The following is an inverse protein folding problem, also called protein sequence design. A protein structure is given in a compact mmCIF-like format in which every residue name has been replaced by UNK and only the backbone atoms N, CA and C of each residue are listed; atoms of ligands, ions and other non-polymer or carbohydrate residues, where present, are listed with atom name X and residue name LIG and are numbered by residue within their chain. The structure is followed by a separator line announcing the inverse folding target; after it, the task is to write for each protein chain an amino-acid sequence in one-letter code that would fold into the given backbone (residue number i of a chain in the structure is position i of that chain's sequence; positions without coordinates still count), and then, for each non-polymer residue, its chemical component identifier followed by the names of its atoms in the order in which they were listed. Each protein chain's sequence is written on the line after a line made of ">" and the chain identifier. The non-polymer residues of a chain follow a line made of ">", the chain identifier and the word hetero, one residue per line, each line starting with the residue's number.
data_IF_955746400646
#
_entry.id   IF_955746400646
#
_cell.length_a   1.000
_cell.length_b   1.000
_cell.length_c   1.000
_cell.angle_alpha   90.00
_cell.angle_beta   90.00
_cell.angle_gamma   90.00
#
_symmetry.space_group_name_H-M   'P 1'
#
loop_
_entity.id
_entity.type
_entity.pdbx_description
1 polymer ?
#
# COMPACT_ATOMS: atom_id res chain seq x y z
N UNK A 1 -0.79 6.31 8.83
CA UNK A 1 -0.84 7.94 8.16
C UNK A 1 -1.60 7.98 7.70
N UNK A 2 -2.18 9.30 8.13
CA UNK A 2 -3.28 10.05 7.44
C UNK A 2 -3.06 11.68 6.90
N UNK A 3 -3.67 11.95 5.34
CA UNK A 3 -3.62 13.12 5.35
C UNK A 3 -4.34 13.56 5.74
N UNK A 4 -5.09 15.16 6.45
CA UNK A 4 -5.87 15.98 7.21
C UNK A 4 -5.96 17.44 5.95
N UNK A 5 -6.98 17.68 5.87
CA UNK A 5 -7.68 18.46 4.64
C UNK A 5 -7.86 20.08 4.60
N UNK A 6 -7.51 20.95 4.15
CA UNK A 6 -7.88 22.38 4.34
C UNK A 6 -8.94 22.19 2.70
N UNK A 7 -10.10 22.59 2.35
CA UNK A 7 -10.82 22.38 0.94
C UNK A 7 -10.52 23.89 0.26
N UNK A 8 -10.02 24.15 -0.95
CA UNK A 8 -10.57 24.95 -1.77
C UNK A 8 -11.14 25.21 -2.57
N UNK A 9 -12.22 25.44 -3.29
CA UNK A 9 -13.52 24.91 -3.64
C UNK A 9 -12.78 24.60 -5.00
N UNK A 10 -11.58 24.88 -5.54
CA UNK A 10 -12.11 24.94 -7.62
C UNK A 10 -10.89 23.77 -7.65
N UNK A 11 -10.43 22.74 -7.01
CA UNK A 11 -9.70 21.32 -7.85
C UNK A 11 -10.59 20.26 -7.41
N UNK A 12 -10.74 19.20 -8.64
CA UNK A 12 -11.50 18.29 -9.18
C UNK A 12 -10.78 17.47 -8.51
N UNK A 13 -10.06 17.30 -7.49
CA UNK A 13 -8.56 16.21 -6.76
C UNK A 13 -8.44 16.48 -5.46
N UNK A 14 -9.12 15.91 -3.90
CA UNK A 14 -9.12 16.00 -2.75
C UNK A 14 -7.49 15.36 -2.61
N UNK A 15 -6.04 16.59 -2.72
CA UNK A 15 -5.10 15.74 -1.92
C UNK A 15 -4.86 16.96 -0.79
N UNK A 16 -4.89 16.38 0.59
CA UNK A 16 -4.78 17.75 1.81
C UNK A 16 -3.10 17.55 1.76
N UNK A 17 -2.31 19.09 2.21
CA UNK A 17 -1.45 19.40 2.25
C UNK A 17 -0.70 18.93 3.46
N UNK A 18 -1.15 18.43 4.78
CA UNK A 18 -0.52 18.06 6.07
C UNK A 18 -0.43 16.94 6.34
N UNK A 19 0.64 16.00 6.08
CA UNK A 19 0.94 14.72 6.83
C UNK A 19 0.52 14.35 8.45
N UNK A 20 -0.28 13.61 8.06
CA UNK A 20 0.03 13.50 9.86
C UNK A 20 0.13 11.73 10.00
N UNK A 21 0.91 12.01 10.87
CA UNK A 21 0.94 9.90 11.41
C UNK A 21 0.23 9.70 13.24
N UNK A 22 -0.68 8.99 13.25
CA UNK A 22 -1.97 8.76 14.18
C UNK A 22 -2.32 10.28 14.53
N UNK A 23 -2.79 10.90 13.73
CA UNK A 23 -3.14 12.30 13.96
C UNK A 23 -2.73 13.36 14.35
N UNK A 24 -1.32 13.16 14.76
CA UNK A 24 -0.25 14.45 14.85
C UNK A 24 0.26 14.49 13.52
N UNK A 25 0.51 15.81 13.32
CA UNK A 25 1.37 16.39 11.95
C UNK A 25 3.12 16.34 12.46
N UNK A 26 3.47 15.64 11.51
CA UNK A 26 5.27 15.57 11.55
C UNK A 26 6.15 14.99 12.75
N UNK A 27 5.29 14.11 13.57
CA UNK A 27 5.94 13.98 15.37
C UNK A 27 7.28 13.37 14.47
N UNK A 28 8.34 13.09 16.29
CA UNK A 28 9.02 12.71 15.88
C UNK A 28 8.44 11.47 17.52
N UNK A 29 9.64 10.74 17.39
CA UNK A 29 9.45 9.24 18.19
C UNK A 29 11.00 9.27 18.76
N UNK A 30 11.44 9.19 19.97
CA UNK A 30 12.49 8.53 20.91
C UNK A 30 12.31 7.20 21.04
N UNK A 31 13.63 6.65 19.83
CA UNK A 31 13.83 5.29 20.09
C UNK A 31 14.93 4.46 20.61
N UNK A 32 14.81 3.87 21.70
CA UNK A 32 16.38 3.27 21.73
C UNK A 32 17.29 2.82 20.89
N UNK A 33 18.86 2.75 20.54
CA UNK A 33 19.70 2.43 19.94
C UNK A 33 19.19 0.84 19.41
N UNK A 34 18.66 0.61 18.08
CA UNK A 34 18.90 -0.84 18.17
C UNK A 34 17.79 -1.27 16.28
N UNK A 35 17.31 -2.21 16.95
CA UNK A 35 16.28 -2.30 15.76
C UNK A 35 14.86 -2.33 15.94
N UNK A 36 13.85 -1.07 15.09
CA UNK A 36 12.99 -0.47 15.30
C UNK A 36 12.25 -1.18 14.23
N UNK A 37 10.83 -1.82 14.48
CA UNK A 37 9.64 -2.32 13.52
C UNK A 37 8.77 -1.53 13.80
N UNK A 38 8.60 -1.10 12.28
CA UNK A 38 7.15 0.03 12.26
C UNK A 38 6.64 -1.00 11.04
N UNK A 39 5.07 -0.30 11.75
CA UNK A 39 3.93 -0.96 11.27
C UNK A 39 3.37 0.46 10.42
N UNK A 40 3.56 0.63 9.30
CA UNK A 40 2.68 1.80 7.96
C UNK A 40 1.41 1.17 7.63
N UNK A 41 0.74 1.92 7.72
CA UNK A 41 -0.79 2.03 7.25
C UNK A 41 -1.13 3.28 6.52
N UNK A 42 -1.46 3.19 5.23
CA UNK A 42 -2.04 4.45 4.55
C UNK A 42 -3.33 4.40 4.52
N UNK A 43 -4.06 5.09 5.71
CA UNK A 43 -5.35 5.38 5.78
C UNK A 43 -6.00 7.04 5.12
N UNK A 44 -5.04 7.44 4.06
CA UNK A 44 -5.04 8.66 3.27
C UNK A 44 -6.50 8.37 2.48
N UNK A 45 -7.07 9.71 1.82
CA UNK A 45 -8.45 9.15 0.83
C UNK A 45 -7.91 8.97 0.02
N UNK A 46 -7.05 9.44 -0.62
CA UNK A 46 -6.66 9.21 -1.88
C UNK A 46 -5.02 8.79 -2.91
N UNK A 47 -4.15 9.60 -1.65
CA UNK A 47 -2.85 9.75 -1.84
C UNK A 47 -1.85 8.77 -1.30
N UNK A 48 -0.86 7.76 -2.59
CA UNK A 48 0.32 6.80 -2.48
C UNK A 48 0.81 8.21 -2.15
N UNK A 49 1.79 7.16 -1.34
CA UNK A 49 3.17 7.63 -0.85
C UNK A 49 4.08 6.56 -1.27
N UNK A 50 5.36 7.09 -1.90
CA UNK A 50 6.32 7.02 -1.93
C UNK A 50 7.43 6.96 -1.00
N UNK A 51 7.77 6.31 0.13
CA UNK A 51 8.15 6.17 1.34
C UNK A 51 10.01 5.95 1.38
N UNK A 52 10.68 6.87 2.39
CA UNK A 52 11.75 6.40 1.87
C UNK A 52 12.82 7.24 3.34
N UNK A 53 13.80 6.70 3.58
CA UNK A 53 14.81 7.39 4.70
C UNK A 53 15.38 8.37 3.77
N UNK A 54 15.60 9.99 4.90
CA UNK A 54 16.23 10.82 4.37
C UNK A 54 17.61 11.12 4.29
N UNK A 55 18.64 9.68 5.10
CA UNK A 55 19.59 9.49 4.61
C UNK A 55 19.90 8.72 4.06
N UNK A 56 18.89 8.32 2.62
CA UNK A 56 19.12 7.03 1.84
C UNK A 56 19.49 5.66 2.57
N UNK A 57 19.66 5.68 3.64
CA UNK A 57 19.75 4.35 4.19
C UNK A 57 18.20 3.12 3.87
N UNK A 58 18.87 2.22 3.21
CA UNK A 58 17.75 1.07 2.79
C UNK A 58 17.20 0.68 4.35
N UNK A 59 15.41 0.14 4.08
CA UNK A 59 14.65 -0.42 4.75
C UNK A 59 14.33 -1.61 4.74
N UNK A 60 14.59 -2.58 5.66
CA UNK A 60 14.16 -4.06 5.42
C UNK A 60 12.55 -4.23 5.75
N UNK A 61 12.03 -4.82 4.48
CA UNK A 61 10.96 -4.88 4.24
C UNK A 61 10.19 -6.43 4.81
N UNK A 62 9.53 -6.51 5.83
CA UNK A 62 9.37 -7.98 6.61
C UNK A 62 8.18 -8.83 6.07
N UNK A 63 6.79 -7.25 6.35
CA UNK A 63 5.68 -7.58 6.02
C UNK A 63 5.13 -6.69 5.25
N UNK A 64 3.71 -7.84 4.69
CA UNK A 64 2.33 -6.61 3.67
C UNK A 64 0.99 -7.32 3.88
N UNK A 65 0.64 -5.90 4.03
CA UNK A 65 -0.82 -6.59 4.37
C UNK A 65 -1.23 -7.58 5.08
N UNK A 66 -1.87 -8.77 4.89
CA UNK A 66 -1.91 -10.15 5.37
C UNK A 66 -0.86 -10.94 5.99
N UNK A 67 0.17 -11.13 5.64
CA UNK A 67 1.66 -11.52 6.16
C UNK A 67 3.10 -11.32 5.96
N UNK A 68 3.93 -11.82 6.57
CA UNK A 68 5.55 -11.91 6.33
C UNK A 68 5.83 -12.13 4.94
N UNK A 69 7.00 -11.40 4.34
CA UNK A 69 7.46 -12.00 3.01
C UNK A 69 8.23 -13.49 3.73
N UNK A 70 8.59 -14.73 2.94
CA UNK A 70 9.50 -15.34 2.85
C UNK A 70 10.73 -15.00 3.75
N UNK A 71 11.25 -13.96 3.03
CA UNK A 71 12.70 -13.30 3.41
C UNK A 71 12.34 -11.98 3.51
N UNK A 72 13.24 -10.90 4.13
CA UNK A 72 13.24 -9.65 4.29
C UNK A 72 13.44 -9.19 3.64
N UNK A 73 13.41 -8.22 2.90
CA UNK A 73 13.89 -7.09 1.16
C UNK A 73 14.51 -6.36 1.62
N UNK A 74 15.38 -5.77 0.88
CA UNK A 74 16.39 -4.40 1.47
C UNK A 74 15.45 -3.53 0.19
N UNK A 75 14.46 -2.53 0.87
CA UNK A 75 14.44 -1.98 -0.21
C UNK A 75 14.68 0.39 0.15
N UNK A 76 14.68 0.64 -0.81
CA UNK A 76 15.32 2.38 -0.91
C UNK A 76 14.18 3.28 -0.78
N UNK A 77 13.02 2.40 -1.38
CA UNK A 77 11.85 2.90 -1.27
C UNK A 77 10.23 2.12 -1.51
N UNK A 78 9.72 2.63 -0.29
CA UNK A 78 8.36 1.43 -0.51
C UNK A 78 7.51 2.59 -0.81
N UNK A 79 6.55 1.97 -1.93
CA UNK A 79 5.00 2.58 -1.84
C UNK A 79 4.45 2.08 -1.55
N UNK A 80 3.33 2.88 -1.22
CA UNK A 80 2.20 2.55 0.05
C UNK A 80 1.32 3.28 -0.71
N UNK A 81 0.01 2.64 -1.01
CA UNK A 81 -1.03 2.89 -1.62
C UNK A 81 -2.23 2.91 -0.97
N UNK A 82 -3.45 3.62 -0.91
CA UNK A 82 -4.78 3.72 0.00
C UNK A 82 -4.52 2.43 0.58
N UNK A 83 -5.05 2.07 1.88
CA UNK A 83 -5.64 0.53 2.23
C UNK A 83 -4.32 -0.20 2.45
N UNK A 84 -3.10 0.09 2.06
CA UNK A 84 -1.93 -1.04 2.29
C UNK A 84 -1.32 -0.55 3.48
N UNK A 85 -0.81 -1.95 3.53
CA UNK A 85 0.10 -2.11 4.84
C UNK A 85 1.04 -2.69 5.01
N UNK A 86 2.55 -1.99 5.39
CA UNK A 86 3.90 -3.01 5.45
C UNK A 86 4.61 -2.78 6.78
N UNK A 87 4.87 -3.53 6.84
CA UNK A 87 6.33 -3.82 8.16
C UNK A 87 7.49 -3.97 8.19
N UNK A 88 8.07 -2.39 8.59
CA UNK A 88 9.82 -2.52 8.21
C UNK A 88 10.29 -2.24 9.37
N UNK A 89 11.84 -3.33 9.25
CA UNK A 89 13.03 -2.80 10.01
C UNK A 89 13.99 -1.91 9.90
N UNK A 90 13.75 -0.97 10.87
CA UNK A 90 15.31 -0.09 10.86
C UNK A 90 16.78 -0.20 11.68
N UNK A 91 17.42 -0.17 11.36
CA UNK A 91 18.64 -0.30 12.70
C UNK A 91 19.04 1.12 13.07
N UNK A 92 18.83 1.59 13.74
CA UNK A 92 19.04 2.51 14.45
C UNK A 92 20.14 2.71 15.70
N UNK A 93 21.38 1.49 15.69
CA UNK A 93 22.28 1.19 16.26
C UNK A 93 23.56 2.60 16.14
N UNK A 94 23.77 2.97 14.85
CA UNK A 94 25.11 4.16 14.77
C UNK A 94 24.03 5.76 14.28
N UNK A 95 22.91 5.60 14.28
CA UNK A 95 22.02 6.56 13.74
C UNK A 95 21.60 7.76 14.82
N UNK A 96 21.76 8.90 14.96
CA UNK A 96 21.65 9.75 16.01
C UNK A 96 19.85 10.12 15.53
N UNK A 97 19.69 10.73 14.50
CA UNK A 97 17.99 10.85 14.04
C UNK A 97 17.96 10.48 12.37
N UNK A 98 16.55 9.77 12.07
CA UNK A 98 16.71 9.84 10.65
C UNK A 98 15.02 9.79 10.74
N UNK A 99 15.15 10.76 9.41
CA UNK A 99 13.31 10.68 9.21
C UNK A 99 12.91 9.97 8.01
N UNK A 100 11.34 9.11 8.29
CA UNK A 100 10.74 9.00 7.31
C UNK A 100 10.35 9.94 6.61
N UNK A 101 10.70 10.16 4.97
CA UNK A 101 9.84 10.81 4.26
C UNK A 101 9.35 10.30 3.02
N UNK A 102 8.00 11.26 2.49
CA UNK A 102 7.06 11.02 1.11
C UNK A 102 8.15 11.56 0.05
N UNK A 103 8.38 10.45 -1.53
CA UNK A 103 8.60 11.19 -2.64
C UNK A 103 10.41 11.77 -2.42
N UNK A 104 10.77 12.50 -2.90
CA UNK A 104 12.18 13.04 -3.01
C UNK A 104 12.68 13.99 -1.92
N UNK A 105 14.14 13.80 -1.69
CA UNK A 105 14.79 14.83 -0.57
C UNK A 105 14.56 16.30 -1.20
N UNK A 106 13.96 16.93 -0.35
CA UNK A 106 13.62 18.41 -0.76
C UNK A 106 14.93 19.36 0.24
N UNK A 107 15.50 20.02 -0.61
CA UNK A 107 16.58 20.92 -0.18
C UNK A 107 15.71 21.89 0.80
N UNK A 108 16.37 22.94 1.21
CA UNK A 108 16.32 23.72 1.82
C UNK A 108 15.47 25.07 1.55
N UNK A 109 16.23 25.06 0.56
CA UNK A 109 15.81 26.23 -0.68
C UNK A 109 14.24 25.89 -1.77
N UNK A 110 13.84 24.48 -1.60
CA UNK A 110 12.76 24.09 -2.32
C UNK A 110 11.96 24.08 -1.76
N UNK A 111 11.68 23.85 -0.12
CA UNK A 111 10.97 24.24 1.10
C UNK A 111 10.43 25.68 1.06
N UNK A 112 11.56 26.26 1.10
CA UNK A 112 10.94 27.99 0.98
C UNK A 112 10.55 28.38 -0.36
N UNK A 113 10.83 27.85 -1.38
CA UNK A 113 10.31 28.44 -2.72
C UNK A 113 8.32 27.61 -2.37
N UNK A 114 8.44 26.99 -2.07
CA UNK A 114 6.93 26.05 -1.79
C UNK A 114 6.18 26.58 -1.26
N UNK A 115 6.81 27.05 0.15
CA UNK A 115 5.51 27.62 1.19
C UNK A 115 5.46 29.28 0.64
N UNK A 116 6.39 30.03 -0.31
CA UNK A 116 6.31 30.88 -0.81
C UNK A 116 5.25 31.12 -2.21
N UNK A 117 4.87 30.04 -2.95
CA UNK A 117 4.63 29.85 -3.88
C UNK A 117 3.90 28.90 -4.39
N UNK A 118 2.60 27.92 -3.86
CA UNK A 118 2.31 26.53 -4.02
C UNK A 118 0.77 25.96 -3.64
N UNK A 119 0.00 25.56 -4.59
CA UNK A 119 -1.09 24.87 -4.68
C UNK A 119 -0.37 23.37 -4.90
N UNK A 120 -1.37 22.14 -4.13
CA UNK A 120 -1.22 20.96 -4.22
C UNK A 120 0.25 20.35 -4.16
N UNK A 121 1.34 20.74 -3.38
CA UNK A 121 2.53 20.22 -2.62
C UNK A 121 2.36 20.06 -1.22
N UNK A 122 2.63 19.00 -0.68
CA UNK A 122 3.12 19.14 0.45
C UNK A 122 3.79 19.93 1.09
N UNK A 123 3.46 20.65 2.40
CA UNK A 123 4.16 22.02 2.76
C UNK A 123 4.98 21.24 3.19
N UNK A 124 5.36 19.98 4.25
CA UNK A 124 6.46 19.31 4.92
C UNK A 124 6.09 17.39 4.21
N UNK A 125 7.13 17.33 3.48
CA UNK A 125 7.04 15.74 3.41
C UNK A 125 7.47 15.08 4.49
N UNK A 126 8.25 15.20 5.49
CA UNK A 126 8.25 14.49 6.86
C UNK A 126 7.38 13.91 7.18
N UNK A 127 7.51 12.99 7.30
CA UNK A 127 5.87 11.67 7.54
C UNK A 127 6.18 11.28 9.02
N UNK A 128 7.59 10.76 9.90
CA UNK A 128 7.91 10.58 10.62
C UNK A 128 9.57 10.99 10.99
N UNK A 129 9.98 11.40 12.64
CA UNK A 129 11.39 11.26 13.07
C UNK A 129 11.66 10.96 13.34
N UNK A 130 12.37 9.25 13.77
CA UNK A 130 13.54 8.98 14.93
C UNK A 130 14.34 9.13 15.66
N UNK A 131 14.39 9.47 16.47
CA UNK A 131 15.27 10.31 17.08
C UNK A 131 15.76 9.01 18.35
N UNK A 132 16.68 8.81 18.02
CA UNK A 132 18.18 7.63 18.76
C UNK A 132 18.12 8.05 20.35
N UNK A 133 18.49 7.89 21.49
CA UNK A 133 18.19 7.67 22.83
C UNK A 133 18.90 6.88 22.96
N UNK A 134 20.15 7.07 24.56
CA UNK A 134 20.96 6.25 25.33
C UNK A 134 21.77 5.50 24.29
N UNK A 135 22.93 4.60 25.45
CA UNK A 135 23.93 4.38 25.10
C UNK A 135 23.76 3.41 23.87
N UNK A 136 24.63 2.72 23.10
CA UNK A 136 24.45 1.42 22.10
C UNK A 136 24.11 0.28 23.10
N UNK A 137 23.04 -0.48 22.26
CA UNK A 137 23.13 -2.19 23.23
C UNK A 137 24.00 -2.83 22.88
N UNK A 138 24.80 -3.26 23.73
CA UNK A 138 25.40 -4.33 24.15
C UNK A 138 25.00 -5.76 23.81
N UNK A 139 23.96 -5.64 23.71
CA UNK A 139 23.21 -6.74 22.61
C UNK A 139 22.61 -6.36 21.58
N UNK A 140 23.41 -6.65 20.35
CA UNK A 140 23.27 -6.16 19.11
C UNK A 140 22.36 -7.70 18.25
N UNK A 141 21.63 -8.26 18.93
CA UNK A 141 21.28 -9.82 18.02
C UNK A 141 20.58 -9.12 16.96
N UNK A 142 21.40 -9.75 15.53
CA UNK A 142 21.10 -9.77 14.33
C UNK A 142 19.29 -10.19 14.20
N UNK A 143 18.24 -9.94 13.90
CA UNK A 143 17.08 -10.30 13.77
C UNK A 143 17.11 -11.36 12.79
N UNK A 144 16.15 -12.10 13.26
CA UNK A 144 15.84 -13.16 12.72
C UNK A 144 15.32 -12.62 10.96
N UNK A 145 15.59 -12.88 9.78
CA UNK A 145 15.03 -12.10 8.88
C UNK A 145 14.41 -13.08 7.82
N UNK A 146 14.00 -14.62 7.69
CA UNK A 146 13.48 -15.14 7.34
C UNK A 146 11.94 -15.76 8.33
N UNK A 147 11.08 -15.67 7.81
CA UNK A 147 9.63 -16.18 8.22
C UNK A 147 8.81 -16.86 7.28
N UNK A 148 7.87 -17.63 8.26
CA UNK A 148 6.88 -19.05 7.91
C UNK A 148 5.76 -18.10 7.19
N UNK A 149 5.63 -18.75 5.89
CA UNK A 149 4.28 -18.34 5.48
C UNK A 149 3.89 -18.89 4.04
N UNK A 150 2.80 -19.50 4.10
CA UNK A 150 2.22 -19.90 2.75
C UNK A 150 1.84 -19.37 1.74
N UNK A 151 2.22 -18.10 1.52
CA UNK A 151 1.90 -17.13 -0.31
C UNK A 151 2.74 -17.87 -1.07
N UNK A 152 4.22 -19.14 -0.67
CA UNK A 152 4.34 -19.41 -2.46
C UNK A 152 4.01 -20.10 -2.52
N UNK A 153 3.32 -21.30 -1.76
CA UNK A 153 2.83 -22.24 -1.91
C UNK A 153 1.04 -22.34 -3.35
N UNK A 154 1.16 -21.17 -3.51
CA UNK A 154 -0.30 -20.33 -4.19
C UNK A 154 0.62 -20.86 -5.12
N UNK A 155 1.29 -20.53 -5.73
CA UNK A 155 1.91 -20.84 -7.28
C UNK A 155 1.87 -22.43 -7.75
N UNK A 156 1.98 -23.29 -6.56
CA UNK A 156 1.79 -24.71 -7.60
C UNK A 156 0.10 -25.14 -7.75
N UNK A 157 -0.68 -24.48 -7.56
CA UNK A 157 -2.27 -24.32 -7.22
C UNK A 157 -2.89 -24.26 -8.71
N UNK A 158 -4.16 -25.31 -8.92
CA UNK A 158 -4.79 -24.72 -10.38
C UNK A 158 -5.11 -23.31 -10.25
N UNK A 159 -5.01 -22.83 -11.43
CA UNK A 159 -5.95 -21.72 -11.62
C UNK A 159 -7.37 -21.86 -11.92
N UNK A 160 -8.44 -22.13 -11.45
CA UNK A 160 -9.64 -22.40 -11.89
C UNK A 160 -10.11 -21.63 -12.74
N UNK A 161 -9.74 -20.31 -12.66
CA UNK A 161 -10.17 -19.10 -14.20
C UNK A 161 -9.82 -18.27 -14.11
N UNK A 162 -9.09 -17.55 -15.48
CA UNK A 162 -8.59 -16.44 -15.48
C UNK A 162 -9.59 -14.83 -15.44
N UNK A 163 -9.54 -13.92 -15.39
CA UNK A 163 -10.33 -12.89 -15.14
C UNK A 163 -9.25 -11.56 -15.72
N UNK A 164 -10.51 -10.75 -16.73
CA UNK A 164 -9.52 -9.41 -17.01
C UNK A 164 -10.35 -7.88 -16.28
N UNK A 165 -9.67 -7.12 -15.75
CA UNK A 165 -10.45 -5.90 -15.17
C UNK A 165 -10.15 -4.92 -15.39
N UNK A 166 -10.17 -3.90 -16.89
CA UNK A 166 -9.85 -2.34 -17.12
C UNK A 166 -10.60 -1.51 -16.30
N UNK A 167 -9.33 -1.01 -15.48
CA UNK A 167 -10.28 0.19 -14.86
C UNK A 167 -9.97 1.41 -15.22
N UNK A 168 -10.69 2.12 -15.72
CA UNK A 168 -10.75 3.45 -16.23
C UNK A 168 -10.70 4.46 -14.96
N UNK A 169 -9.88 5.43 -14.43
CA UNK A 169 -9.47 5.90 -13.46
C UNK A 169 -9.62 7.32 -13.41
N UNK A 170 -9.95 7.83 -15.05
CA UNK A 170 -10.17 9.00 -15.05
C UNK A 170 -11.58 9.27 -14.96
N UNK A 171 -12.70 8.57 -15.79
CA UNK A 171 -14.34 7.90 -15.27
C UNK A 171 -14.80 7.61 -14.27
N UNK A 172 -14.04 6.77 -13.31
CA UNK A 172 -13.89 5.71 -12.17
C UNK A 172 -14.96 5.13 -12.49
N UNK A 173 -14.76 4.17 -14.10
CA UNK A 173 -15.20 3.18 -14.39
C UNK A 173 -14.65 2.10 -13.80
N UNK A 174 -15.27 0.41 -13.52
CA UNK A 174 -14.74 -0.91 -14.18
C UNK A 174 -14.76 -1.52 -14.88
N UNK A 175 -14.43 -1.66 -15.96
CA UNK A 175 -15.08 -2.60 -17.15
C UNK A 175 -15.76 -2.22 -18.15
N UNK A 176 -15.79 -0.15 -18.46
CA UNK A 176 -16.55 0.95 -18.45
C UNK A 176 -17.99 0.85 -17.84
N UNK A 177 -18.09 -0.39 -16.75
CA UNK A 177 -19.07 0.16 -15.86
C UNK A 177 -19.15 1.13 -14.65
N UNK A 178 -20.11 1.70 -14.12
CA UNK A 178 -20.08 1.82 -12.74
C UNK A 178 -20.46 1.21 -11.67
N UNK A 179 -20.59 1.48 -10.44
CA UNK A 179 -20.80 0.43 -9.87
C UNK A 179 -22.83 0.42 -9.59
N UNK A 180 -23.46 -0.22 -9.51
CA UNK A 180 -24.42 -0.87 -9.29
C UNK A 180 -25.01 -1.99 -8.48
N UNK A 181 -25.38 -1.33 -6.56
CA UNK A 181 -25.50 -2.62 -5.99
C UNK A 181 -26.10 -3.41 -6.17
N UNK A 182 -27.17 -3.48 -7.08
CA UNK A 182 -28.37 -4.54 -7.71
C UNK A 182 -27.71 -5.81 -8.09
N UNK A 183 -26.44 -5.62 -9.27
CA UNK A 183 -25.94 -6.27 -9.98
C UNK A 183 -24.68 -6.76 -9.31
N UNK A 184 -24.66 -8.65 -9.26
CA UNK A 184 -23.33 -9.20 -8.96
C UNK A 184 -22.28 -9.10 -10.36
N UNK A 185 -20.95 -8.38 -10.05
CA UNK A 185 -20.16 -8.36 -11.35
C UNK A 185 -19.19 -9.49 -11.42
N UNK A 186 -18.90 -10.38 -10.32
CA UNK A 186 -17.94 -11.36 -10.26
C UNK A 186 -18.60 -12.35 -9.33
N UNK A 187 -18.77 -14.10 -10.06
CA UNK A 187 -19.47 -14.98 -9.30
C UNK A 187 -17.89 -15.70 -9.07
N UNK A 188 -17.18 -16.00 -7.70
CA UNK A 188 -17.03 -16.95 -7.80
C UNK A 188 -16.85 -18.43 -6.93
N UNK A 189 -16.20 -19.29 -6.58
CA UNK A 189 -16.55 -20.54 -5.92
C UNK A 189 -15.54 -20.46 -4.99
N UNK A 190 -16.09 -20.89 -3.39
CA UNK A 190 -15.03 -20.56 -2.39
C UNK A 190 -14.21 -22.04 -2.64
N UNK A 191 -12.70 -21.28 -2.12
CA UNK A 191 -11.74 -22.49 -1.84
C UNK A 191 -10.85 -22.44 -3.11
N UNK A 192 -11.39 -22.03 -4.72
CA UNK A 192 -10.62 -22.13 -5.96
C UNK A 192 -9.79 -20.69 -6.18
N UNK A 193 -8.85 -20.76 -6.84
CA UNK A 193 -7.87 -19.54 -7.17
C UNK A 193 -8.42 -19.09 -8.42
N UNK A 194 -8.01 -17.91 -8.65
CA UNK A 194 -8.30 -17.24 -9.79
C UNK A 194 -7.58 -16.19 -10.32
N UNK A 195 -6.97 -16.32 -11.65
CA UNK A 195 -5.70 -15.32 -12.11
C UNK A 195 -6.50 -14.02 -12.38
N UNK A 196 -6.56 -13.12 -11.55
CA UNK A 196 -7.01 -11.42 -11.92
C UNK A 196 -5.74 -10.67 -12.70
N UNK A 197 -6.35 -10.22 -14.15
CA UNK A 197 -5.72 -9.34 -15.00
C UNK A 197 -6.00 -7.55 -14.74
N UNK A 198 -5.70 -7.10 -14.02
CA UNK A 198 -5.50 -5.45 -13.69
C UNK A 198 -4.97 -4.54 -14.43
N UNK A 199 -5.64 -4.01 -15.56
CA UNK A 199 -5.04 -3.31 -15.95
C UNK A 199 -5.88 -1.77 -15.45
N UNK A 200 -5.07 -0.74 -15.21
CA UNK A 200 -5.54 0.58 -15.04
C UNK A 200 -5.03 1.70 -15.56
N UNK A 201 -5.80 2.98 -16.29
CA UNK A 201 -5.63 3.99 -17.13
C UNK A 201 -4.40 4.64 -16.39
N UNK A 202 -4.25 5.00 -15.25
CA UNK A 202 -3.23 5.44 -14.63
C UNK A 202 -3.18 4.93 -13.11
N UNK A 203 -1.98 5.38 -12.76
CA UNK A 203 -1.97 4.54 -11.24
C UNK A 203 -2.87 4.37 -10.24
N UNK A 204 -3.34 3.61 -9.26
CA UNK A 204 -4.29 3.07 -8.36
C UNK A 204 -4.12 1.87 -7.59
N UNK A 205 -4.72 2.28 -6.41
CA UNK A 205 -4.70 1.15 -5.36
C UNK A 205 -6.15 0.28 -5.91
N UNK A 206 -5.84 -1.14 -5.85
CA UNK A 206 -6.84 -2.58 -6.06
C UNK A 206 -7.08 -3.00 -4.94
N UNK A 207 -8.73 -3.05 -4.24
CA UNK A 207 -8.48 -3.68 -2.91
C UNK A 207 -9.70 -4.74 -3.11
N UNK A 208 -9.41 -6.10 -2.45
CA UNK A 208 -10.76 -6.86 -2.29
C UNK A 208 -11.34 -7.56 -1.38
N UNK A 209 -12.59 -7.48 -0.91
CA UNK A 209 -13.09 -7.93 0.40
C UNK A 209 -13.25 -9.10 0.07
N UNK A 210 -12.88 -10.35 1.59
CA UNK A 210 -13.49 -11.81 1.90
C UNK A 210 -12.35 -12.37 1.20
N UNK A 211 -11.04 -12.05 0.21
CA UNK A 211 -10.30 -12.89 -0.28
C UNK A 211 -9.14 -12.17 0.03
N UNK A 212 -8.02 -13.02 -0.28
CA UNK A 212 -6.53 -12.81 -0.07
C UNK A 212 -5.84 -12.98 -1.20
N UNK A 213 -4.47 -12.17 -2.11
CA UNK A 213 -4.35 -12.77 -3.19
C UNK A 213 -2.54 -12.60 -2.81
N UNK A 214 -1.93 -13.14 -3.74
CA UNK A 214 -0.51 -12.75 -4.15
C UNK A 214 -0.27 -11.88 -5.62
N UNK A 215 0.69 -10.86 -5.86
CA UNK A 215 0.76 -10.66 -6.83
C UNK A 215 2.15 -11.39 -7.71
N UNK A 216 1.76 -12.11 -8.65
CA UNK A 216 2.24 -12.76 -9.74
C UNK A 216 3.18 -12.14 -10.39
N UNK A 217 2.47 -10.75 -11.19
CA UNK A 217 3.63 -10.14 -12.07
C UNK A 217 3.47 -9.15 -11.79
N UNK A 218 3.96 -7.42 -12.36
CA UNK A 218 3.63 -6.24 -12.55
C UNK A 218 4.63 -5.25 -13.78
N UNK A 219 4.02 -5.23 -14.85
CA UNK A 219 4.45 -5.02 -16.11
C UNK A 219 5.28 -6.06 -16.10
N UNK A 220 5.95 -5.98 -16.77
CA UNK A 220 7.82 -7.15 -17.36
C UNK A 220 7.98 -8.06 -16.27
N UNK A 221 7.81 -7.38 -14.93
CA UNK A 221 8.45 -7.65 -13.85
C UNK A 221 7.64 -9.39 -13.24
N UNK A 222 8.13 -11.00 -13.06
CA UNK A 222 7.55 -11.90 -12.49
C UNK A 222 8.33 -11.84 -11.26
N UNK A 223 7.32 -11.54 -10.59
CA UNK A 223 7.76 -11.75 -8.79
C UNK A 223 8.72 -13.32 -8.61
N UNK A 224 9.61 -13.58 -7.46
CA UNK A 224 10.14 -14.52 -7.59
C UNK A 224 8.94 -14.90 -6.02
N UNK A 225 9.19 -16.47 -5.83
CA UNK A 225 8.60 -16.76 -4.92
C UNK A 225 9.19 -15.99 -3.45
N UNK A 226 10.33 -15.52 -2.82
CA UNK A 226 11.01 -14.76 -1.91
C UNK A 226 10.05 -13.51 -2.09
N UNK A 227 9.23 -12.85 -3.10
CA UNK A 227 8.97 -11.95 -2.87
C UNK A 227 7.60 -11.74 -2.69
N UNK A 228 6.83 -12.98 -2.47
CA UNK A 228 5.29 -13.59 -2.02
C UNK A 228 5.20 -13.28 -0.83
N UNK A 229 3.94 -12.11 -0.41
CA UNK A 229 3.25 -11.99 0.55
C UNK A 229 1.88 -12.22 0.18
N UNK A 230 1.13 -12.93 0.95
CA UNK A 230 -0.61 -12.59 1.10
C UNK A 230 -0.97 -10.52 1.25
N UNK A 231 -1.83 -10.62 0.22
CA UNK A 231 -2.56 -8.94 0.06
C UNK A 231 -3.86 -8.92 -0.26
N UNK A 232 -4.58 -7.41 0.52
CA UNK A 232 -5.81 -7.76 -0.11
C UNK A 232 -5.74 -6.72 -1.03
N UNK A 233 -4.97 -5.00 -1.08
CA UNK A 233 -4.68 -4.14 -1.81
C UNK A 233 -3.59 -4.04 -2.05
N UNK A 234 -2.95 -3.86 -3.73
CA UNK A 234 -2.14 -3.44 -4.38
C UNK A 234 -1.94 -2.05 -5.23
N UNK A 235 -1.28 -1.57 -5.60
CA UNK A 235 -1.14 -0.92 -6.38
C UNK A 235 -1.10 -0.86 -7.46
N UNK A 236 -1.57 -0.52 -8.51
CA UNK A 236 -1.75 -0.85 -9.88
C UNK A 236 -1.27 0.18 -10.99
N UNK A 237 0.31 0.38 -11.43
CA UNK A 237 0.81 0.96 -11.81
C UNK A 237 0.37 0.91 -13.63
N UNK A 238 0.33 -0.66 -13.86
CA UNK A 238 0.26 -0.70 -15.33
C UNK A 238 -0.66 -2.54 -15.34
N UNK A 239 -0.41 -3.20 -16.17
CA UNK A 239 -0.61 -4.65 -16.24
C UNK A 239 -0.37 -5.62 -14.98
N UNK A 240 -1.01 -5.56 -13.44
CA UNK A 240 -0.68 -6.56 -12.47
C UNK A 240 -1.45 -7.88 -12.98
N UNK A 241 -0.89 -8.55 -12.63
CA UNK A 241 -1.08 -10.00 -12.32
C UNK A 241 -1.57 -10.63 -11.29
N UNK A 242 -2.65 -10.99 -10.31
CA UNK A 242 -3.09 -11.52 -9.02
C UNK A 242 -3.45 -13.16 -9.09
N UNK A 243 -2.93 -13.98 -8.55
CA UNK A 243 -3.43 -14.64 -7.82
C UNK A 243 -4.14 -14.99 -6.86
N UNK A 244 -5.97 -14.91 -7.16
CA UNK A 244 -6.79 -14.58 -5.72
C UNK A 244 -7.47 -15.91 -5.54
N UNK A 245 -7.23 -15.78 -4.19
CA UNK A 245 -7.70 -16.91 -3.01
C UNK A 245 -9.06 -16.48 -2.25
N UNK A 246 -10.16 -17.68 -2.72
CA UNK A 246 -11.33 -17.31 -1.92
C UNK A 246 -11.76 -18.11 -0.79
N UNK A 247 -11.05 -18.07 0.43
CA UNK A 247 -11.39 -18.65 1.71
C UNK A 247 -12.59 -18.48 2.12
N UNK A 248 -13.30 -16.91 1.73
CA UNK A 248 -14.41 -16.45 3.07
C UNK A 248 -15.79 -17.08 1.95
N UNK A 249 -17.37 -17.63 2.42
CA UNK A 249 -18.25 -16.93 1.65
C UNK A 249 -18.82 -15.90 2.06
N UNK A 250 -19.58 -15.04 0.60
CA UNK A 250 -20.40 -13.85 0.91
C UNK A 250 -21.88 -14.77 0.87
N UNK A 251 -22.60 -13.84 0.76
CA UNK A 251 -24.34 -14.11 0.67
C UNK A 251 -25.21 -13.00 -0.40
N UNK A 252 -25.80 -12.96 -0.74
CA UNK A 252 -26.97 -12.07 -1.38
C UNK A 252 -26.94 -10.80 -0.38
N UNK A 253 -27.45 -11.32 0.80
CA UNK A 253 -27.12 -9.97 2.03
C UNK A 253 -26.01 -9.05 2.29
N UNK A 254 -25.06 -9.81 2.19
CA UNK A 254 -23.53 -10.02 2.28
C UNK A 254 -22.83 -10.34 1.56
N UNK A 255 -22.57 -9.12 0.28
CA UNK A 255 -21.63 -9.34 -0.49
C UNK A 255 -20.51 -9.13 -0.63
N UNK A 256 -19.23 -9.47 -1.01
CA UNK A 256 -18.32 -8.52 -0.84
C UNK A 256 -17.81 -7.49 -2.23
N UNK A 257 -17.21 -6.96 -1.82
CA UNK A 257 -17.13 -5.63 -2.75
C UNK A 257 -15.26 -5.72 -3.53
N UNK A 258 -15.18 -5.40 -4.24
CA UNK A 258 -13.82 -5.39 -5.13
C UNK A 258 -13.59 -3.79 -5.68
N UNK A 259 -12.39 -3.20 -6.24
CA UNK A 259 -12.49 -2.00 -6.88
C UNK A 259 -11.01 -1.16 -6.53
N UNK A 260 -11.52 -0.16 -7.28
CA UNK A 260 -10.28 0.93 -6.27
C UNK A 260 -9.88 1.01 -4.49
N UNK A 261 -9.02 1.71 -4.19
CA UNK A 261 -8.98 1.94 -2.70
C UNK A 261 -8.58 3.14 -2.60
N UNK A 262 -9.15 4.33 -3.60
CA UNK A 262 -9.10 5.81 -3.18
C UNK A 262 -10.40 6.15 -3.09
N UNK A 263 -11.09 6.07 -2.01
CA UNK A 263 -12.23 6.44 -1.57
C UNK A 263 -13.08 7.44 -2.18
N UNK A 264 -11.95 8.52 -3.14
CA UNK A 264 -13.03 9.58 -3.71
C UNK A 264 -13.34 8.58 -4.96
N UNK A 265 -12.73 7.91 -5.79
CA UNK A 265 -13.00 7.26 -6.88
C UNK A 265 -14.34 5.79 -6.60
N UNK A 266 -13.94 5.57 -5.28
CA UNK A 266 -15.09 4.66 -4.73
C UNK A 266 -16.31 5.16 -4.65
N UNK A 267 -16.27 6.32 -4.16
CA UNK A 267 -17.67 7.65 -4.43
C UNK A 267 -18.23 7.33 -5.71
N UNK A 268 -17.27 7.64 -6.53
CA UNK A 268 -17.88 7.58 -8.26
C UNK A 268 -18.15 6.18 -8.39
N UNK A 269 -18.37 5.11 -8.03
CA UNK A 269 -18.69 3.99 -8.39
C UNK A 269 -17.50 3.24 -9.27
N UNK A 270 -16.25 3.57 -8.60
CA UNK A 270 -15.57 2.61 -8.94
C UNK A 270 -15.05 1.26 -8.66
N UNK A 271 -16.16 0.31 -8.46
CA UNK A 271 -16.31 -0.64 -7.42
C UNK A 271 -16.90 -1.91 -8.43
N UNK A 272 -16.95 -3.22 -7.64
CA UNK A 272 -17.90 -4.33 -8.27
C UNK A 272 -18.20 -4.81 -7.15
N UNK A 273 -19.01 -5.79 -7.52
CA UNK A 273 -19.57 -6.79 -6.68
C UNK A 273 -19.57 -8.24 -6.92
N UNK A 274 -18.85 -8.63 -5.36
CA UNK A 274 -18.14 -10.08 -4.96
C UNK A 274 -19.14 -11.03 -4.80
N UNK A 275 -19.79 -12.29 -5.37
CA UNK A 275 -20.35 -13.07 -4.83
C UNK A 275 -19.60 -14.50 -4.49
N UNK A 276 -19.29 -15.23 -3.41
CA UNK A 276 -18.59 -15.99 -3.80
C UNK A 276 -19.00 -17.27 -2.53
N UNK A 277 -19.64 -18.34 -3.71
CA UNK A 277 -20.20 -19.45 -3.23
C UNK A 277 -19.60 -21.24 -3.00
#
# INVERSE_FOLDING_TARGET
>A
MMVSNYSNKNQPHFVGNRLLVNGIEAPYLDVARGWIRLRLLNASLARAYDLRLDNDQEMLLIAQDLGFLPKAKSVKSLVLSPGERAEILLNMNEIDNVSLISGSKRSLYEKIKNMLFSGDELANNTVLELRSKGEMSAFNKQPNLTFETDAPAILQQAVAQTREFNIDVTNGLINQRRFDPRKVDVMARKGTIERWILNASLPVGFTIQGAKFVVESQGEHQLQAEELAWKDTVWVKNKTQILVKFDQASSGNYPFLFGVSNLMLEDMGCLGVLMVQ
#
